data_IF_596914513620
#
_entry.id   IF_596914513620
#
_cell.length_a   1.000
_cell.length_b   1.000
_cell.length_c   1.000
_cell.angle_alpha   90.00
_cell.angle_beta   90.00
_cell.angle_gamma   90.00
#
_symmetry.space_group_name_H-M   'P 1'
#
loop_
_entity.id
_entity.type
_entity.pdbx_description
1 polymer ?
#
# COMPACT_ATOMS: atom_id res chain seq x y z
N UNK A 1 -12.61 0.80 14.14
CA UNK A 1 -11.31 0.13 14.22
C UNK A 1 -10.80 -0.03 12.56
N UNK A 2 -9.31 0.20 12.41
CA UNK A 2 -9.06 -0.35 11.19
C UNK A 2 -8.50 -1.32 10.57
N UNK A 3 -8.78 -2.51 10.61
CA UNK A 3 -8.08 -3.71 10.03
C UNK A 3 -7.15 -3.89 9.15
N UNK A 4 -5.77 -4.48 9.35
CA UNK A 4 -4.68 -4.83 8.60
C UNK A 4 -5.18 -5.88 7.93
N UNK A 5 -5.92 -5.74 6.02
CA UNK A 5 -6.33 -6.55 5.30
C UNK A 5 -5.04 -7.11 4.35
N UNK A 6 -3.60 -5.99 4.28
CA UNK A 6 -2.64 -6.46 3.38
C UNK A 6 -1.43 -5.97 3.27
N UNK A 7 -0.33 -6.57 3.22
CA UNK A 7 0.65 -5.64 3.11
C UNK A 7 1.13 -5.44 1.33
N UNK A 8 1.63 -4.37 1.17
CA UNK A 8 2.26 -4.03 -0.40
C UNK A 8 3.94 -4.48 -0.59
N UNK A 9 4.41 -4.76 -1.03
CA UNK A 9 5.42 -5.07 -0.92
C UNK A 9 6.15 -5.43 -2.61
N UNK A 10 7.07 -4.81 -3.07
CA UNK A 10 8.17 -4.67 -4.38
C UNK A 10 8.99 -6.39 -4.76
N UNK A 11 9.29 -6.88 -3.30
CA UNK A 11 10.28 -7.65 -3.20
C UNK A 11 9.35 -8.76 -4.15
N UNK A 12 9.61 -9.50 -5.35
CA UNK A 12 8.97 -10.64 -6.14
C UNK A 12 9.07 -12.06 -5.17
N UNK A 13 10.15 -11.93 -4.34
CA UNK A 13 10.18 -13.66 -3.45
C UNK A 13 8.94 -13.24 -2.05
N UNK A 14 8.20 -12.36 -1.52
CA UNK A 14 7.56 -11.96 -0.98
C UNK A 14 6.23 -11.94 -1.36
N UNK A 15 5.45 -11.22 -2.47
CA UNK A 15 4.68 -11.31 -3.32
C UNK A 15 3.82 -13.23 -3.04
N UNK A 16 2.50 -12.66 -2.75
CA UNK A 16 1.64 -14.12 -3.09
C UNK A 16 1.94 -15.35 -1.80
N UNK A 17 3.12 -14.53 -1.08
CA UNK A 17 2.89 -14.76 0.58
C UNK A 17 2.21 -14.02 1.40
N UNK A 18 1.82 -14.92 2.50
CA UNK A 18 1.41 -14.19 4.02
C UNK A 18 2.63 -13.73 4.72
N UNK A 19 2.06 -12.73 5.71
CA UNK A 19 2.91 -12.31 6.62
C UNK A 19 1.68 -11.90 7.90
N UNK A 20 1.97 -12.72 8.77
CA UNK A 20 0.87 -12.79 10.27
C UNK A 20 -0.57 -13.19 9.94
N UNK A 21 -0.40 -14.00 8.41
CA UNK A 21 -1.79 -14.22 8.35
C UNK A 21 -2.51 -13.63 7.32
N UNK A 22 -1.95 -12.59 6.64
CA UNK A 22 -1.75 -11.26 6.02
C UNK A 22 -1.44 -11.19 5.16
N UNK A 23 -2.43 -11.21 3.61
CA UNK A 23 -1.20 -11.48 1.76
C UNK A 23 -0.04 -10.25 2.21
N UNK A 24 0.54 -10.38 0.93
CA UNK A 24 1.62 -9.49 0.61
C UNK A 24 1.24 -9.42 -0.98
N UNK A 25 0.60 -8.50 -1.37
CA UNK A 25 0.24 -8.43 -2.85
C UNK A 25 1.35 -7.17 -3.52
N UNK A 26 1.29 -7.19 -4.46
CA UNK A 26 2.14 -6.39 -5.73
C UNK A 26 1.75 -5.05 -5.89
N UNK A 27 2.44 -3.83 -6.13
CA UNK A 27 1.50 -2.92 -6.36
C UNK A 27 0.87 -2.75 -7.06
N UNK A 28 1.36 -3.15 -8.31
CA UNK A 28 -0.02 -3.47 -9.54
C UNK A 28 -1.17 -3.64 -8.49
N UNK A 29 -1.73 -4.57 -8.20
CA UNK A 29 -2.89 -5.14 -7.46
C UNK A 29 -3.86 -4.12 -6.44
N UNK A 30 -3.27 -3.19 -6.01
CA UNK A 30 -3.49 -2.23 -5.00
C UNK A 30 -4.40 -1.66 -5.62
N UNK A 31 -5.10 -1.01 -6.59
CA UNK A 31 -6.10 -0.34 -7.16
C UNK A 31 -7.31 -1.53 -6.74
N UNK A 32 -7.42 -2.85 -7.93
CA UNK A 32 -8.41 -3.53 -7.21
C UNK A 32 -8.31 -4.26 -5.76
N UNK A 33 -7.09 -4.13 -4.92
CA UNK A 33 -7.76 -4.09 -3.78
C UNK A 33 -8.64 -2.63 -3.04
N UNK A 34 -8.33 -1.49 -3.40
CA UNK A 34 -8.67 -0.45 -2.83
C UNK A 34 -10.26 -0.35 -2.86
N UNK A 35 -10.56 -0.99 -4.33
CA UNK A 35 -11.90 -1.04 -4.84
C UNK A 35 -12.97 -1.65 -3.61
N UNK A 36 -12.40 -3.27 -2.91
CA UNK A 36 -13.06 -3.98 -1.82
C UNK A 36 -13.80 -3.56 -1.06
N UNK A 37 -12.94 -2.19 -0.57
CA UNK A 37 -13.81 -1.65 1.22
C UNK A 37 -13.95 -0.12 0.81
N UNK A 38 -14.95 -0.29 1.35
CA UNK A 38 -15.73 1.34 1.37
C UNK A 38 -14.99 2.40 1.86
N UNK A 39 -13.68 2.63 2.70
CA UNK A 39 -12.81 3.59 3.80
C UNK A 39 -11.34 2.68 3.74
N UNK A 40 -10.77 2.90 2.73
CA UNK A 40 -9.91 2.07 2.96
C UNK A 40 -8.66 2.95 3.07
N UNK A 41 -7.58 2.72 3.98
CA UNK A 41 -6.41 3.64 4.25
C UNK A 41 -5.10 2.75 3.81
N UNK A 42 -3.89 3.94 3.36
CA UNK A 42 -2.71 2.93 3.12
C UNK A 42 -1.46 4.04 4.16
N UNK A 43 -0.51 3.21 4.66
CA UNK A 43 0.52 3.34 5.44
C UNK A 43 1.75 2.97 4.60
N UNK A 44 2.51 4.53 3.84
CA UNK A 44 3.74 4.31 3.46
C UNK A 44 5.03 4.19 4.15
N UNK A 45 5.15 3.04 4.85
CA UNK A 45 6.39 2.90 5.16
C UNK A 45 7.79 2.28 4.94
N UNK A 46 8.53 3.12 4.52
CA UNK A 46 9.74 2.52 3.49
C UNK A 46 10.79 3.31 3.79
N UNK A 47 11.70 2.71 3.98
CA UNK A 47 13.51 2.88 4.43
C UNK A 47 14.26 3.10 3.21
N UNK A 48 13.82 2.65 2.08
CA UNK A 48 14.38 2.64 0.84
C UNK A 48 14.72 4.06 0.28
N UNK A 49 15.72 4.79 0.14
CA UNK A 49 16.05 6.17 -0.67
C UNK A 49 15.32 6.33 -2.13
N UNK A 50 14.39 7.37 -1.94
CA UNK A 50 13.96 8.39 -3.51
C UNK A 50 12.40 6.83 -3.46
N UNK A 51 12.38 5.97 -2.71
CA UNK A 51 10.84 5.38 -2.64
C UNK A 51 9.57 5.79 -2.44
N UNK A 52 9.85 6.70 -1.23
CA UNK A 52 8.46 7.84 -0.47
C UNK A 52 8.56 8.61 -2.21
N UNK A 53 8.67 8.88 -3.11
CA UNK A 53 8.45 9.80 -4.35
C UNK A 53 7.78 9.01 -5.50
N UNK A 54 8.54 7.17 -5.32
CA UNK A 54 7.73 6.48 -6.39
C UNK A 54 6.50 6.40 -5.75
N UNK A 55 6.24 6.03 -4.62
CA UNK A 55 4.92 5.41 -3.83
C UNK A 55 3.92 6.65 -3.93
N UNK A 56 4.06 8.04 -3.98
CA UNK A 56 3.42 9.55 -3.59
C UNK A 56 3.01 9.13 -5.27
N UNK A 57 3.61 9.47 -6.37
CA UNK A 57 3.33 9.53 -7.98
C UNK A 57 2.70 8.49 -7.74
N UNK A 58 2.71 6.95 -7.63
CA UNK A 58 1.54 6.05 -7.73
C UNK A 58 0.42 6.11 -7.18
N UNK A 59 0.27 6.58 -5.92
CA UNK A 59 -0.78 7.17 -5.01
C UNK A 59 -1.07 8.68 -5.90
N UNK A 60 -0.83 9.06 -6.16
CA UNK A 60 -1.43 10.45 -6.99
C UNK A 60 -1.93 10.00 -8.28
N UNK A 61 -1.57 9.21 -8.72
CA UNK A 61 -2.10 8.59 -10.05
C UNK A 61 -3.21 7.99 -9.95
N UNK A 62 -3.65 7.12 -8.91
CA UNK A 62 -4.79 6.68 -7.85
C UNK A 62 -5.63 7.69 -7.65
N UNK A 63 -5.57 9.25 -8.17
CA UNK A 63 -6.32 10.09 -7.23
C UNK A 63 -6.18 10.40 -6.06
N UNK A 64 -5.34 9.62 -5.49
CA UNK A 64 -5.52 9.71 -3.59
C UNK A 64 -4.87 10.73 -2.90
N UNK A 65 -5.31 11.01 -1.85
CA UNK A 65 -4.85 12.28 -1.10
C UNK A 65 -4.07 11.99 0.21
N UNK A 66 -3.09 12.53 -0.07
CA UNK A 66 -1.86 12.49 1.01
C UNK A 66 -2.35 13.22 2.09
N UNK A 67 -2.73 12.15 3.46
CA UNK A 67 -3.25 13.38 4.38
C UNK A 67 -4.71 12.72 4.70
N UNK A 68 -5.60 12.28 3.61
CA UNK A 68 -6.74 11.31 3.72
C UNK A 68 -6.93 10.26 3.79
N UNK A 69 -6.52 9.38 2.37
CA UNK A 69 -6.41 8.32 1.95
C UNK A 69 -4.99 7.44 2.09
N UNK A 70 -4.05 8.10 2.30
CA UNK A 70 -2.89 7.82 2.80
C UNK A 70 -2.01 8.13 3.76
N UNK A 71 -1.05 7.83 4.16
CA UNK A 71 0.42 8.28 5.34
C UNK A 71 1.56 8.57 4.93
N UNK A 72 2.37 9.26 4.36
CA UNK A 72 3.72 8.32 5.09
C UNK A 72 4.71 8.93 6.37
N UNK A 73 4.37 7.55 6.37
CA UNK A 73 5.00 7.16 8.04
C UNK A 73 5.97 6.64 7.94
N UNK A 74 6.49 7.62 9.37
CA UNK A 74 8.43 7.44 9.13
C UNK A 74 9.27 6.23 8.70
#
# INVERSE_FOLDING_TARGET
EAPLVAFVDIDPSKIGRTRRGIPIIAPQDLPAWWQRFDHPAALAAVGSRGARALIRDRLTDMDLVEGSDWWAVA
#
